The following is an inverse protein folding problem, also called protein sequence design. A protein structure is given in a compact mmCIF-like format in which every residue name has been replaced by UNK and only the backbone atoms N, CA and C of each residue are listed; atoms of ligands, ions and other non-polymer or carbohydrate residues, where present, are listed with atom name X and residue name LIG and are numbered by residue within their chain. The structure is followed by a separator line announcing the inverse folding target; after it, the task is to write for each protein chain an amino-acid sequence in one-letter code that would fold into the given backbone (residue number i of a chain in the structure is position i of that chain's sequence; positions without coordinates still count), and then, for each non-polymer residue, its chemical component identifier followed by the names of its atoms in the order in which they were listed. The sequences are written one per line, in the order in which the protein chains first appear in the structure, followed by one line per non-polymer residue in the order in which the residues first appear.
data_IF_082708021968
#
_entry.id   IF_082708021968
#
_cell.length_a   1.000
_cell.length_b   1.000
_cell.length_c   1.000
_cell.angle_alpha   90.00
_cell.angle_beta   90.00
_cell.angle_gamma   90.00
#
_symmetry.space_group_name_H-M   'P 1'
#
loop_
_entity.id
_entity.type
_entity.pdbx_description
1 polymer ?
#
# COMPACT_ATOMS: atom_id res chain seq x y z
N UNK A 1 43.72 1.74 -0.97
CA UNK A 1 43.28 0.99 -0.37
C UNK A 1 41.80 1.41 0.08
N UNK A 2 41.35 2.64 -0.83
CA UNK A 2 40.08 3.44 -0.37
C UNK A 2 39.14 3.97 -1.63
N UNK A 3 38.16 2.85 -2.71
CA UNK A 3 37.49 3.50 -3.51
C UNK A 3 36.74 2.58 -4.15
N UNK A 4 36.10 1.51 -3.18
CA UNK A 4 35.25 0.72 -3.76
C UNK A 4 33.64 0.70 -2.55
N UNK A 5 33.16 1.54 -2.16
CA UNK A 5 32.11 2.32 -2.16
C UNK A 5 31.81 3.10 -2.88
N UNK A 6 31.39 2.81 -3.96
CA UNK A 6 30.03 3.71 -4.59
C UNK A 6 29.32 4.12 -4.11
N UNK A 7 29.01 5.23 -3.54
CA UNK A 7 27.46 5.76 -2.80
C UNK A 7 26.74 5.89 -4.05
N UNK A 8 25.73 4.54 -4.37
CA UNK A 8 24.94 4.17 -4.66
C UNK A 8 23.78 4.93 -3.48
N UNK A 9 23.44 6.08 -3.38
CA UNK A 9 22.84 7.11 -2.16
C UNK A 9 21.64 6.22 -2.43
N UNK A 10 20.67 5.65 -1.44
CA UNK A 10 19.94 4.85 -1.11
C UNK A 10 18.41 5.52 -2.12
N UNK A 11 18.20 4.40 -2.64
CA UNK A 11 17.10 4.78 -3.46
C UNK A 11 15.71 4.75 -2.70
N UNK A 12 15.58 4.61 -1.76
CA UNK A 12 14.49 3.94 -1.02
C UNK A 12 14.01 5.38 -0.05
N UNK A 13 14.59 6.30 -0.56
CA UNK A 13 14.22 8.17 0.02
C UNK A 13 13.01 8.91 -0.47
N UNK A 14 11.92 8.08 -0.96
CA UNK A 14 10.88 8.28 -1.05
C UNK A 14 9.99 7.72 -1.02
N UNK A 15 10.13 6.76 -0.06
CA UNK A 15 8.82 5.68 0.48
C UNK A 15 8.70 6.27 1.71
N UNK A 16 7.31 6.69 1.43
CA UNK A 16 6.42 6.76 3.10
C UNK A 16 5.93 5.71 3.87
N UNK A 17 5.68 5.29 4.78
CA UNK A 17 4.79 4.49 5.41
C UNK A 17 3.71 5.08 6.01
N UNK A 18 2.73 4.57 6.32
CA UNK A 18 1.43 5.04 7.30
C UNK A 18 0.52 3.90 7.63
N UNK A 19 0.17 4.17 8.91
CA UNK A 19 -0.57 2.77 9.63
C UNK A 19 -2.38 3.31 9.39
N UNK A 20 -3.00 2.46 8.90
CA UNK A 20 -4.02 2.63 8.69
C UNK A 20 -5.28 2.04 8.99
N UNK A 21 -5.83 2.33 10.06
CA UNK A 21 -7.32 1.34 11.20
C UNK A 21 -8.80 1.59 10.12
N UNK A 22 -8.93 0.79 9.71
CA UNK A 22 -10.37 1.10 9.06
C UNK A 22 -11.44 0.05 9.98
N UNK A 23 -12.38 1.17 10.40
CA UNK A 23 -13.80 -0.18 11.07
C UNK A 23 -14.82 0.04 10.18
N UNK A 24 -15.45 -1.47 10.05
CA UNK A 24 -16.47 -1.90 8.77
C UNK A 24 -17.37 -2.60 10.44
N UNK A 25 -18.59 -1.90 9.68
CA UNK A 25 -19.86 -2.19 10.05
C UNK A 25 -20.79 -3.26 10.01
N UNK A 26 -21.72 -3.41 10.79
CA UNK A 26 -22.48 -4.65 10.10
C UNK A 26 -23.46 -4.20 8.84
N UNK A 27 -23.42 -3.29 9.05
CA UNK A 27 -24.33 -2.68 7.80
C UNK A 27 -23.37 -2.76 6.50
N UNK A 28 -22.53 -2.31 6.80
CA UNK A 28 -21.45 -2.24 5.33
C UNK A 28 -20.11 -2.65 5.55
N UNK A 29 -19.87 -4.05 5.42
CA UNK A 29 -19.12 -5.11 5.77
C UNK A 29 -17.95 -4.90 4.94
N UNK A 30 -17.91 -4.44 3.38
CA UNK A 30 -16.62 -4.39 2.83
C UNK A 30 -15.79 -2.84 3.03
N UNK A 31 -14.59 -2.89 2.73
CA UNK A 31 -14.34 -1.41 2.76
C UNK A 31 -14.18 -0.53 1.84
N UNK A 32 -14.39 -1.15 0.67
CA UNK A 32 -14.89 -0.46 -0.54
C UNK A 32 -13.00 -0.33 -1.25
N UNK A 33 -12.13 -1.16 -1.54
CA UNK A 33 -11.28 -1.67 -1.89
C UNK A 33 -11.17 -2.68 -3.05
N UNK A 34 -10.74 -2.28 -4.22
CA UNK A 34 -10.30 -2.97 -4.98
C UNK A 34 -8.81 -3.17 -5.45
N UNK A 35 -8.36 -4.44 -5.21
CA UNK A 35 -7.00 -4.34 -5.14
C UNK A 35 -6.40 -5.42 -6.06
N UNK A 36 -5.07 -4.90 -6.73
CA UNK A 36 -4.28 -5.98 -7.27
C UNK A 36 -3.16 -6.58 -6.69
N UNK A 37 -3.01 -7.78 -7.08
CA UNK A 37 -1.99 -8.55 -6.44
C UNK A 37 -0.92 -9.18 -7.78
N UNK A 38 0.23 -9.37 -7.46
CA UNK A 38 1.09 -10.03 -8.49
C UNK A 38 2.09 -10.74 -7.23
N UNK A 39 2.37 -12.19 -8.00
CA UNK A 39 3.43 -12.83 -7.32
C UNK A 39 4.76 -12.62 -7.97
N UNK A 40 5.51 -11.87 -7.39
CA UNK A 40 6.92 -11.57 -8.25
C UNK A 40 7.77 -12.74 -7.70
N UNK A 41 7.63 -13.61 -7.09
CA UNK A 41 8.15 -14.33 -6.16
C UNK A 41 7.43 -15.56 -5.14
N UNK A 42 8.07 -16.65 -4.94
CA UNK A 42 7.09 -17.29 -3.88
C UNK A 42 6.48 -17.03 -2.91
N UNK A 43 7.70 -16.26 -2.21
CA UNK A 43 7.16 -15.49 -0.71
C UNK A 43 6.85 -14.60 -0.55
N UNK A 44 6.85 -13.86 -1.39
CA UNK A 44 5.54 -11.86 -1.23
C UNK A 44 5.06 -12.05 -2.28
N UNK A 45 3.68 -11.33 -1.76
CA UNK A 45 3.08 -11.07 -2.75
C UNK A 45 2.80 -9.51 -2.79
N UNK A 46 3.09 -8.63 -3.32
CA UNK A 46 2.72 -7.68 -3.42
C UNK A 46 1.35 -7.01 -3.99
N UNK A 47 0.76 -6.41 -3.25
CA UNK A 47 -0.75 -6.01 -2.88
C UNK A 47 -1.11 -4.54 -3.15
N UNK A 48 -1.71 -3.95 -4.32
CA UNK A 48 -1.98 -2.72 -4.56
C UNK A 48 -3.48 -2.33 -4.35
N UNK A 49 -3.47 -1.10 -4.11
CA UNK A 49 -4.78 -0.72 -4.35
C UNK A 49 -4.92 0.04 -5.71
N UNK A 50 -5.65 -0.78 -6.40
CA UNK A 50 -6.60 -0.43 -7.63
C UNK A 50 -7.68 0.52 -7.79
N UNK A 51 -8.57 0.79 -7.00
CA UNK A 51 -9.31 1.52 -6.93
C UNK A 51 -10.13 1.90 -5.59
N UNK A 52 -10.47 2.92 -5.18
CA UNK A 52 -10.93 3.26 -3.85
C UNK A 52 -12.74 3.62 -4.39
N UNK A 53 -13.46 2.87 -3.61
CA UNK A 53 -15.13 3.30 -4.04
C UNK A 53 -15.70 4.16 -3.25
N UNK A 54 -16.33 5.02 -4.31
CA UNK A 54 -16.96 6.47 -3.44
C UNK A 54 -17.72 6.17 -2.69
N UNK A 55 -18.17 6.59 -1.11
CA UNK A 55 -18.77 6.59 -0.14
C UNK A 55 -18.79 5.24 0.58
N UNK A 56 -17.05 4.75 0.55
CA UNK A 56 -16.73 3.74 1.37
C UNK A 56 -16.39 4.04 2.41
N UNK A 57 -16.04 2.91 3.43
CA UNK A 57 -15.11 3.03 4.58
C UNK A 57 -13.94 3.82 4.06
N UNK A 58 -13.32 3.49 3.35
CA UNK A 58 -11.71 3.92 2.97
C UNK A 58 -12.03 5.49 2.07
N UNK A 59 -12.90 5.37 1.20
CA UNK A 59 -13.03 6.74 0.88
C UNK A 59 -13.29 8.01 1.85
N UNK A 60 -13.93 7.60 2.54
CA UNK A 60 -14.44 8.57 3.80
C UNK A 60 -13.49 8.75 4.65
N UNK A 61 -12.61 7.95 5.00
CA UNK A 61 -10.62 7.76 5.47
C UNK A 61 -10.30 8.79 5.17
N UNK A 62 -10.16 8.56 3.59
CA UNK A 62 -9.70 9.39 2.80
C UNK A 62 -8.09 9.52 2.34
N UNK A 63 -6.96 8.57 3.40
CA UNK A 63 -6.14 8.46 3.31
C UNK A 63 -5.42 7.22 2.47
N UNK A 64 -5.97 6.46 1.88
CA UNK A 64 -5.76 5.71 1.26
C UNK A 64 -6.16 6.11 -0.25
N UNK A 65 -5.42 5.58 -1.37
CA UNK A 65 -5.63 6.28 -2.67
C UNK A 65 -4.50 4.78 -3.74
N UNK A 66 -5.21 5.16 -5.07
CA UNK A 66 -4.78 4.05 -6.11
C UNK A 66 -3.82 3.94 -6.35
N UNK A 67 -2.56 2.91 -6.05
CA UNK A 67 -1.48 3.12 -6.32
C UNK A 67 -0.14 2.70 -5.05
N UNK A 68 -1.43 2.69 -3.87
CA UNK A 68 -0.79 2.58 -2.58
C UNK A 68 -0.75 0.82 -2.25
N UNK A 69 0.61 0.16 -1.51
CA UNK A 69 1.03 -0.39 -1.46
C UNK A 69 0.79 -0.74 0.03
N UNK A 70 -0.35 -2.56 0.25
CA UNK A 70 -0.55 -2.44 1.56
C UNK A 70 0.50 -3.94 1.77
N UNK A 71 0.86 -3.35 3.13
CA UNK A 71 1.82 -4.26 3.44
C UNK A 71 1.53 -4.69 5.03
N UNK A 72 1.71 -5.91 5.48
CA UNK A 72 1.62 -6.63 6.60
C UNK A 72 2.39 -6.81 7.78
#
# INVERSE_FOLDING_TARGET
MEAYYANCGNELSGIEYEEVILEKSKSCPRLGLKLYYGTANENDTDVFIGEVESGSVADRDGRLRPGDQILQ
#
